data_IF_097984981993
#
_entry.id   IF_097984981993
#
_cell.length_a   1.000
_cell.length_b   1.000
_cell.length_c   1.000
_cell.angle_alpha   90.00
_cell.angle_beta   90.00
_cell.angle_gamma   90.00
#
_symmetry.space_group_name_H-M   'P 1'
#
loop_
_entity.id
_entity.type
_entity.pdbx_description
1 polymer ?
#
# COMPACT_ATOMS: atom_id res chain seq x y z
N UNK A 1 -11.28 -13.88 3.25
CA UNK A 1 -11.85 -12.75 3.84
C UNK A 1 -12.24 -11.22 2.97
N UNK A 2 -11.34 -10.64 2.61
CA UNK A 2 -11.42 -9.53 1.91
C UNK A 2 -12.30 -9.58 1.01
N UNK A 3 -12.55 -10.49 0.04
CA UNK A 3 -13.60 -10.78 -0.90
C UNK A 3 -15.00 -11.02 -0.36
N UNK A 4 -15.31 -11.07 1.05
CA UNK A 4 -16.65 -11.42 1.70
C UNK A 4 -17.14 -9.98 2.25
N UNK A 5 -16.03 -8.88 2.47
CA UNK A 5 -16.26 -7.82 3.13
C UNK A 5 -16.16 -6.69 1.57
N UNK A 6 -15.98 -7.06 0.86
CA UNK A 6 -15.87 -6.17 -0.41
C UNK A 6 -17.17 -6.47 -0.71
N UNK A 7 -17.97 -7.77 -0.29
CA UNK A 7 -19.27 -8.25 -1.00
C UNK A 7 -20.52 -7.38 -0.23
N UNK A 8 -20.05 -7.38 0.99
CA UNK A 8 -21.04 -6.66 2.13
C UNK A 8 -20.98 -5.51 1.42
N UNK A 9 -19.80 -4.66 1.86
CA UNK A 9 -19.83 -3.12 1.01
C UNK A 9 -20.37 -2.92 0.32
N UNK A 10 -20.28 -4.02 -0.71
CA UNK A 10 -21.06 -3.63 -1.97
C UNK A 10 -22.67 -3.73 -2.27
N UNK A 11 -22.77 -4.49 -1.20
CA UNK A 11 -24.32 -4.55 -0.91
C UNK A 11 -25.10 -3.64 -0.24
N UNK A 12 -24.48 -3.05 0.42
CA UNK A 12 -25.26 -2.15 1.44
C UNK A 12 -24.76 -0.74 1.23
N UNK A 13 -23.83 -0.56 -0.24
CA UNK A 13 -24.04 0.44 -0.73
C UNK A 13 -24.85 0.73 -2.16
N UNK A 14 -25.04 -0.55 -2.54
CA UNK A 14 -26.32 -0.68 -3.43
C UNK A 14 -27.82 -0.46 -2.41
N UNK A 15 -27.92 -0.98 -1.27
CA UNK A 15 -29.42 -0.73 -0.85
C UNK A 15 -29.93 0.58 -0.03
N UNK A 16 -28.06 1.03 0.25
CA UNK A 16 -28.79 2.92 0.60
C UNK A 16 -28.07 3.53 -0.29
N UNK A 17 -27.86 3.34 -1.30
CA UNK A 17 -27.37 4.45 -2.11
C UNK A 17 -26.41 4.97 -1.66
N UNK A 18 -25.23 4.74 -1.25
CA UNK A 18 -24.34 5.04 -0.57
C UNK A 18 -23.13 5.37 -1.46
N UNK A 19 -22.47 6.66 -2.24
CA UNK A 19 -21.10 6.98 -2.72
C UNK A 19 -20.40 7.00 -2.01
N UNK A 20 -19.54 5.30 -1.24
CA UNK A 20 -18.71 5.96 -0.32
C UNK A 20 -17.09 4.93 -1.39
N UNK A 21 -16.14 5.78 -1.31
CA UNK A 21 -14.96 5.01 -1.87
C UNK A 21 -14.10 4.25 -1.09
N UNK A 22 -13.81 2.72 -1.87
CA UNK A 22 -13.61 1.64 -0.82
C UNK A 22 -11.94 1.33 -1.01
N UNK A 23 -11.29 1.37 -0.19
CA UNK A 23 -9.73 1.38 -0.47
C UNK A 23 -9.15 0.00 0.52
N UNK A 24 -8.46 -0.97 -0.48
CA UNK A 24 -8.06 -2.16 -0.41
C UNK A 24 -6.62 -2.36 0.08
N UNK A 25 -6.04 -2.80 1.37
CA UNK A 25 -4.46 -2.75 1.44
C UNK A 25 -4.43 -4.19 2.11
N UNK A 26 -3.46 -4.89 1.56
CA UNK A 26 -3.16 -6.19 1.43
C UNK A 26 -1.57 -6.06 2.18
N UNK A 27 -1.16 -7.19 2.77
CA UNK A 27 0.24 -7.81 3.30
C UNK A 27 0.57 -8.78 2.59
N UNK A 28 2.39 -8.37 1.77
CA UNK A 28 3.20 -9.60 1.71
C UNK A 28 3.83 -10.00 2.74
N UNK A 29 3.68 -11.41 3.32
CA UNK A 29 4.08 -11.82 4.22
C UNK A 29 5.50 -11.86 4.64
N UNK A 30 6.22 -11.73 3.47
CA UNK A 30 7.80 -12.41 3.39
C UNK A 30 8.24 -12.00 2.11
N UNK A 31 9.85 -12.32 2.00
CA UNK A 31 10.29 -12.14 0.68
C UNK A 31 10.00 -12.91 -0.08
N UNK A 32 8.79 -13.74 -0.40
CA UNK A 32 8.44 -15.03 -1.40
C UNK A 32 7.23 -13.93 -2.41
N UNK A 33 6.80 -12.73 -1.90
CA UNK A 33 6.14 -11.86 -2.59
C UNK A 33 4.42 -12.26 -2.40
N UNK A 34 4.10 -13.29 -1.83
CA UNK A 34 2.74 -13.63 -1.56
C UNK A 34 2.32 -12.96 -0.12
N UNK A 35 1.00 -12.75 -0.11
CA UNK A 35 0.15 -12.52 1.20
C UNK A 35 0.13 -13.73 1.69
N UNK A 36 -0.34 -13.81 2.89
CA UNK A 36 -0.87 -14.64 4.19
C UNK A 36 -1.61 -16.30 3.58
N UNK A 37 -2.34 -15.68 2.65
CA UNK A 37 -3.14 -16.83 1.67
C UNK A 37 -2.28 -17.63 0.32
N UNK A 38 -1.58 -17.34 0.18
CA UNK A 38 -0.20 -17.52 -0.59
C UNK A 38 -0.63 -16.89 -2.19
N UNK A 39 -1.37 -16.00 -2.61
CA UNK A 39 -1.83 -15.20 -3.58
C UNK A 39 -0.11 -14.14 -3.91
N UNK A 40 -0.35 -14.34 -5.13
CA UNK A 40 1.10 -13.61 -5.55
C UNK A 40 0.38 -12.11 -5.69
N UNK A 41 0.99 -11.20 -6.49
CA UNK A 41 -0.08 -9.71 -6.65
C UNK A 41 -0.62 -9.82 -7.24
N UNK A 42 -0.55 -10.36 -8.59
CA UNK A 42 -1.50 -10.57 -9.75
C UNK A 42 -2.89 -11.31 -8.97
N UNK A 43 -2.88 -12.41 -8.61
CA UNK A 43 -3.94 -12.47 -8.09
C UNK A 43 -4.52 -12.63 -6.81
N UNK A 44 -3.94 -11.36 -5.76
CA UNK A 44 -4.42 -10.87 -5.07
C UNK A 44 -5.19 -9.56 -5.89
N UNK A 45 -5.03 -8.61 -6.92
CA UNK A 45 -5.32 -8.12 -7.40
C UNK A 45 -6.61 -8.58 -8.57
N UNK A 46 -6.95 -9.89 -8.70
CA UNK A 46 -7.74 -10.42 -9.41
C UNK A 46 -8.78 -10.56 -8.35
N UNK A 47 -8.44 -11.15 -7.11
CA UNK A 47 -9.48 -11.68 -6.41
C UNK A 47 -10.26 -10.08 -6.06
N UNK A 48 -10.00 -9.24 -5.56
CA UNK A 48 -10.21 -8.27 -4.97
C UNK A 48 -11.24 -7.12 -6.26
N UNK A 49 -11.16 -6.77 -7.47
CA UNK A 49 -10.94 -6.42 -8.40
C UNK A 49 -12.72 -6.63 -9.61
N UNK A 50 -13.58 -7.39 -8.22
CA UNK A 50 -15.03 -7.69 -9.00
C UNK A 50 -15.72 -6.19 -7.87
N UNK A 51 -15.13 -5.59 -7.47
CA UNK A 51 -16.00 -4.17 -6.94
C UNK A 51 -15.19 -2.80 -7.59
N UNK A 52 -15.88 -1.51 -8.03
CA UNK A 52 -15.02 -0.56 -7.74
C UNK A 52 -14.62 -0.11 -7.35
N UNK A 53 -13.05 -0.15 -6.85
CA UNK A 53 -11.82 0.08 -5.68
C UNK A 53 -11.51 2.03 -5.77
N UNK A 54 -11.08 2.31 -4.73
CA UNK A 54 -10.19 4.23 -4.92
C UNK A 54 -8.81 3.62 -4.88
N UNK A 55 -8.15 2.59 -4.05
CA UNK A 55 -6.71 1.84 -4.73
C UNK A 55 -6.88 0.86 -3.87
N UNK A 56 -5.62 -0.04 -4.48
CA UNK A 56 -5.01 -1.17 -3.87
C UNK A 56 -3.88 -0.79 -3.58
N UNK A 57 -3.61 -1.07 -2.39
CA UNK A 57 -2.11 -1.21 -1.62
C UNK A 57 -1.55 -2.67 -1.38
N UNK A 58 -0.28 -2.11 -0.45
CA UNK A 58 0.58 -2.77 0.52
C UNK A 58 0.79 -2.57 1.49
N UNK A 59 0.65 -2.76 2.94
CA UNK A 59 1.07 -2.66 3.97
C UNK A 59 2.06 -3.56 4.93
N UNK A 60 2.51 -3.28 5.81
CA UNK A 60 2.85 -3.84 6.59
C UNK A 60 3.91 -5.25 6.20
N UNK A 61 4.29 -5.76 7.14
CA UNK A 61 5.35 -6.76 7.32
C UNK A 61 6.72 -6.62 6.89
N UNK A 62 7.00 -5.63 5.85
CA UNK A 62 8.09 -5.20 5.42
C UNK A 62 8.43 -4.29 5.57
N UNK A 63 9.70 -3.93 5.34
CA UNK A 63 10.15 -1.67 5.15
C UNK A 63 9.98 -1.47 3.63
N UNK A 64 10.47 -0.31 3.61
CA UNK A 64 9.69 0.52 2.63
C UNK A 64 10.42 -0.18 1.02
N UNK A 65 11.84 -0.38 1.68
CA UNK A 65 12.87 -1.20 0.63
C UNK A 65 12.69 -2.67 -0.33
N UNK A 66 12.31 -3.35 0.60
CA UNK A 66 11.06 -4.55 0.43
C UNK A 66 10.02 -4.66 -0.36
N UNK A 67 9.45 -3.74 -0.12
CA UNK A 67 7.88 -3.74 -0.58
C UNK A 67 7.94 -3.21 -2.07
N UNK A 68 8.92 -2.03 -2.08
CA UNK A 68 9.14 -1.41 -3.89
C UNK A 68 9.05 -2.33 -4.54
N UNK A 69 9.47 -4.12 -5.31
CA UNK A 69 9.55 -4.32 -6.06
C UNK A 69 7.93 -4.81 -6.30
N UNK A 70 7.20 -5.03 -4.95
CA UNK A 70 5.37 -5.91 -5.13
C UNK A 70 4.75 -4.21 -5.42
N UNK A 71 5.22 -3.26 -4.70
CA UNK A 71 4.49 -2.04 -5.21
C UNK A 71 4.37 -1.85 -6.44
N UNK A 72 5.76 -1.73 -7.23
CA UNK A 72 5.86 -1.67 -8.48
C UNK A 72 5.57 -2.34 -9.63
N UNK A 73 5.44 -3.93 -9.45
CA UNK A 73 4.51 -4.71 -9.83
C UNK A 73 3.04 -4.45 -9.91
N UNK A 74 2.32 -4.25 -8.75
CA UNK A 74 0.78 -3.90 -8.52
C UNK A 74 0.70 -2.60 -9.45
N UNK A 75 1.59 -1.48 -9.48
CA UNK A 75 1.07 -0.09 -10.52
C UNK A 75 1.18 -0.60 -11.69
N UNK A 76 1.61 -1.38 -12.27
CA UNK A 76 1.76 -2.00 -13.79
C UNK A 76 0.62 -2.66 -14.36
N UNK A 77 -0.48 -3.09 -13.45
CA UNK A 77 -0.99 -4.52 -13.48
C UNK A 77 -2.52 -3.54 -13.03
N UNK A 78 -2.46 -2.77 -12.54
CA UNK A 78 -4.01 -1.94 -11.87
C UNK A 78 -4.18 -0.38 -12.22
N UNK A 79 -5.44 -0.24 -12.99
CA UNK A 79 -5.66 1.29 -13.01
C UNK A 79 -6.42 2.41 -11.90
N UNK A 80 -6.59 1.29 -10.54
CA UNK A 80 -6.74 2.36 -9.73
C UNK A 80 -5.68 2.78 -9.04
N UNK A 81 -6.08 4.00 -7.92
CA UNK A 81 -4.67 4.56 -7.34
C UNK A 81 -3.91 3.27 -6.29
N UNK A 82 -2.33 3.49 -6.71
CA UNK A 82 -1.70 2.76 -5.49
C UNK A 82 -1.23 2.82 -4.13
N UNK A 83 -1.64 2.23 -2.90
CA UNK A 83 -1.05 2.72 -1.85
C UNK A 83 0.05 1.97 -1.13
N UNK A 84 0.75 2.72 -0.56
CA UNK A 84 1.80 1.76 0.51
C UNK A 84 1.88 2.35 1.60
N UNK A 85 2.19 1.13 2.70
CA UNK A 85 2.10 1.82 4.10
C UNK A 85 3.36 0.86 4.40
N UNK A 86 4.50 1.04 4.45
CA UNK A 86 5.38 -0.09 4.86
C UNK A 86 5.75 0.16 6.76
N UNK A 87 6.28 -0.79 7.02
CA UNK A 87 6.78 -0.49 8.43
C UNK A 87 8.07 0.51 8.64
N UNK A 88 8.71 1.19 9.76
CA UNK A 88 10.08 1.87 9.45
C UNK A 88 10.70 0.92 9.54
N UNK A 89 11.10 -0.09 8.71
CA UNK A 89 12.26 -0.82 8.92
C UNK A 89 11.39 -2.14 9.16
N UNK A 90 12.47 -3.44 9.61
CA UNK A 90 11.69 -4.89 10.17
C UNK A 90 11.97 -4.13 11.98
N UNK A 91 11.52 -5.55 12.32
CA UNK A 91 11.40 -5.24 14.00
C UNK A 91 12.83 -6.15 14.27
N UNK A 92 13.39 -5.52 15.45
CA UNK A 92 14.86 -6.07 16.04
C UNK A 92 14.62 -6.82 16.98
N UNK A 93 15.57 -7.77 17.82
CA UNK A 93 15.60 -8.86 18.23
C UNK A 93 14.72 -8.00 19.94
N UNK A 94 14.06 -7.46 19.75
CA UNK A 94 13.34 -6.99 21.04
C UNK A 94 12.29 -6.69 20.12
N UNK A 95 11.52 -6.49 19.14
CA UNK A 95 10.48 -6.18 18.48
C UNK A 95 10.71 -4.58 18.05
N UNK A 96 11.30 -3.81 18.55
CA UNK A 96 10.88 -2.54 18.16
C UNK A 96 11.85 -2.31 16.94
N UNK A 97 10.90 -1.10 16.33
CA UNK A 97 11.74 -0.47 15.04
C UNK A 97 12.53 0.94 14.99
N UNK A 98 13.64 0.46 14.16
CA UNK A 98 14.77 1.70 14.69
C UNK A 98 15.19 2.24 13.49
N UNK A 99 14.64 1.94 12.58
CA UNK A 99 14.63 3.11 11.31
C UNK A 99 14.16 4.48 11.74
N UNK A 100 15.28 5.37 11.40
CA UNK A 100 14.53 6.72 11.41
C UNK A 100 13.63 7.38 10.38
N UNK A 101 13.32 8.81 10.27
CA UNK A 101 12.02 8.92 9.64
C UNK A 101 13.08 9.65 8.71
N UNK A 102 14.43 10.09 8.20
CA UNK A 102 15.23 10.30 7.05
C UNK A 102 15.33 9.29 6.11
N UNK A 103 15.78 8.02 6.82
CA UNK A 103 16.01 7.06 6.38
C UNK A 103 14.90 6.05 5.65
N UNK A 104 13.84 6.39 6.28
CA UNK A 104 12.48 5.80 5.98
C UNK A 104 11.92 6.89 4.43
N UNK A 105 12.29 8.20 4.53
CA UNK A 105 11.81 8.91 3.78
C UNK A 105 12.24 9.21 2.37
N UNK A 106 13.79 8.83 2.27
CA UNK A 106 14.87 7.96 1.59
C UNK A 106 13.95 6.94 0.68
N UNK A 107 14.27 5.99 1.24
CA UNK A 107 13.58 4.78 0.77
C UNK A 107 11.87 5.51 0.06
N UNK A 108 11.13 6.11 0.39
CA UNK A 108 9.97 6.49 0.05
C UNK A 108 9.87 7.18 -1.36
N UNK A 109 10.92 8.22 -1.00
CA UNK A 109 11.42 9.10 -2.60
C UNK A 109 11.82 8.14 -3.96
N UNK A 110 11.92 6.75 -3.67
CA UNK A 110 11.95 5.86 -4.71
C UNK A 110 11.04 5.41 -5.53
N UNK A 111 10.08 5.42 -4.66
CA UNK A 111 8.86 5.21 -5.19
C UNK A 111 7.90 6.28 -6.21
N UNK A 112 8.66 7.31 -5.86
CA UNK A 112 8.06 9.13 -5.70
C UNK A 112 8.45 8.83 -7.07
N UNK A 113 10.02 9.07 -6.95
CA UNK A 113 10.60 8.86 -8.56
C UNK A 113 10.21 8.04 -9.30
N UNK A 114 10.21 6.37 -9.36
CA UNK A 114 9.34 5.73 -10.27
C UNK A 114 8.00 6.14 -10.74
N UNK A 115 7.40 7.08 -10.23
CA UNK A 115 5.97 7.65 -10.15
C UNK A 115 4.96 5.99 -10.17
N UNK A 116 5.06 5.80 -9.25
CA UNK A 116 4.28 4.37 -9.43
C UNK A 116 3.10 4.42 -8.17
N UNK A 117 3.18 5.34 -7.18
CA UNK A 117 2.16 5.33 -6.18
C UNK A 117 1.47 6.81 -6.18
N UNK A 118 0.18 6.73 -5.19
CA UNK A 118 -0.51 8.07 -5.21
C UNK A 118 -0.89 8.27 -3.88
N UNK A 119 -0.53 7.48 -2.87
CA UNK A 119 -0.87 7.11 -1.73
C UNK A 119 0.01 6.73 -0.82
N UNK A 120 0.99 7.46 0.20
CA UNK A 120 1.95 6.98 0.63
C UNK A 120 1.40 7.08 2.84
N UNK A 121 1.94 6.34 3.17
CA UNK A 121 1.97 6.19 4.71
C UNK A 121 2.87 5.62 5.76
N UNK A 122 2.63 4.98 7.00
CA UNK A 122 3.06 4.12 7.21
C UNK A 122 2.71 3.83 8.35
N UNK A 123 3.51 2.49 8.59
CA UNK A 123 2.70 0.91 9.37
C UNK A 123 3.34 0.97 10.76
N UNK A 124 3.89 -0.45 11.18
CA UNK A 124 4.30 -0.45 12.33
C UNK A 124 6.01 0.45 12.38
N UNK A 125 6.13 0.92 13.81
CA UNK A 125 7.42 1.59 13.93
C UNK A 125 6.94 2.97 13.73
N UNK A 126 6.15 3.95 12.54
CA UNK A 126 6.04 4.92 12.42
C UNK A 126 5.89 5.44 13.28
N UNK A 127 5.95 7.12 13.44
CA UNK A 127 5.87 8.22 14.40
C UNK A 127 5.80 9.19 13.57
N UNK A 128 4.80 10.37 14.04
CA UNK A 128 4.66 11.53 13.61
C UNK A 128 5.95 12.26 12.77
N UNK A 129 7.06 12.44 13.10
CA UNK A 129 8.20 12.69 12.24
C UNK A 129 8.49 11.86 11.10
N UNK A 130 8.26 10.56 11.26
CA UNK A 130 8.53 9.80 9.61
C UNK A 130 6.99 10.82 8.87
N UNK A 131 5.70 10.33 9.29
CA UNK A 131 4.95 11.12 8.06
C UNK A 131 5.04 12.63 7.84
N UNK A 132 5.60 13.51 8.87
CA UNK A 132 6.23 14.88 8.13
C UNK A 132 7.06 14.80 6.93
N UNK A 133 8.10 13.94 7.18
CA UNK A 133 9.38 14.30 6.46
C UNK A 133 8.61 13.11 5.09
N UNK A 134 8.27 12.47 4.95
CA UNK A 134 7.16 11.71 3.68
C UNK A 134 6.54 12.44 3.36
N UNK A 135 5.76 13.25 3.96
CA UNK A 135 4.39 14.46 3.55
C UNK A 135 5.61 15.68 2.72
N UNK A 136 6.83 16.19 3.39
CA UNK A 136 7.36 17.04 2.82
C UNK A 136 8.12 16.40 1.63
N UNK A 137 8.79 15.13 1.57
CA UNK A 137 9.14 14.64 0.07
C UNK A 137 8.60 14.62 -1.27
N UNK A 138 7.33 14.09 -0.41
CA UNK A 138 5.78 13.76 -1.36
C UNK A 138 5.44 15.57 -2.25
N UNK A 139 5.66 16.12 -1.64
CA UNK A 139 5.25 17.55 -2.56
C UNK A 139 6.17 17.72 -3.54
N UNK A 140 7.09 17.41 -3.57
CA UNK A 140 7.83 17.99 -4.95
C UNK A 140 7.56 16.62 -6.04
N UNK A 141 7.05 15.81 -5.96
CA UNK A 141 6.81 14.90 -7.30
C UNK A 141 5.75 15.00 -7.67
N UNK A 142 4.84 14.21 -8.73
CA UNK A 142 3.87 14.13 -9.07
C UNK A 142 3.16 12.64 -8.50
N UNK A 143 2.01 12.75 -8.80
CA UNK A 143 1.56 11.40 -8.57
C UNK A 143 1.14 10.10 -9.53
N UNK A 144 1.45 9.06 -9.48
CA UNK A 144 1.35 8.02 -10.36
C UNK A 144 -0.18 8.64 -11.50
N UNK A 145 0.16 8.61 -12.87
CA UNK A 145 -1.02 8.92 -13.62
C UNK A 145 -1.54 7.49 -13.32
N UNK A 146 -3.02 7.67 -13.57
CA UNK A 146 -3.91 6.20 -13.97
C UNK A 146 -4.06 6.03 -15.08
N UNK A 147 -3.91 4.87 -15.71
CA UNK A 147 -4.09 4.41 -17.15
C UNK A 147 -5.65 4.50 -17.55
N UNK A 148 -6.16 5.39 -18.22
CA UNK A 148 -7.83 5.17 -18.69
C UNK A 148 -7.97 4.67 -19.74
#
# INVERSE_FOLDING_TARGET
NAKAALFAIDKIKSEKKLNIPVMVSGTITDASGRTLSGQTVEAFVISISHIPLLSIGFNCALGADQLLPYVKRLSNITNTYTSVHPNAGLPNAFGAYDQTATEMSELIENYLKENIINIVGGCCGTKPEHIRLIAEVSRNYKPRKIRI
#
